data_IF_784726529355
#
_entry.id   IF_784726529355
#
_cell.length_a   1.000
_cell.length_b   1.000
_cell.length_c   1.000
_cell.angle_alpha   90.00
_cell.angle_beta   90.00
_cell.angle_gamma   90.00
#
_symmetry.space_group_name_H-M   'P 1'
#
loop_
_entity.id
_entity.type
_entity.pdbx_description
1 polymer ?
2 non-polymer ?
3 non-polymer ?
4 non-polymer ?
5 non-polymer ?
6 water ?
#
# COMPACT_ATOMS: atom_id res chain seq x y z
N UNK A 2 -19.45 11.49 -11.56
CA UNK A 2 -18.40 11.71 -12.62
C UNK A 2 -16.97 11.75 -12.04
N UNK A 3 -16.84 11.83 -10.72
CA UNK A 3 -15.54 11.80 -10.07
C UNK A 3 -15.58 10.87 -8.89
N UNK A 4 -14.53 10.04 -8.78
CA UNK A 4 -14.34 9.17 -7.63
C UNK A 4 -13.14 9.70 -6.86
N UNK A 5 -13.29 9.85 -5.54
CA UNK A 5 -12.21 10.36 -4.70
C UNK A 5 -12.04 9.47 -3.48
N UNK A 6 -10.82 8.96 -3.32
CA UNK A 6 -10.40 8.23 -2.14
C UNK A 6 -9.47 9.14 -1.35
N UNK A 7 -10.02 9.75 -0.30
CA UNK A 7 -9.29 10.73 0.48
C UNK A 7 -8.67 10.06 1.69
N UNK A 8 -7.47 9.53 1.51
CA UNK A 8 -6.83 8.72 2.52
C UNK A 8 -6.04 9.53 3.53
N UNK A 9 -5.32 8.81 4.39
CA UNK A 9 -4.48 9.43 5.42
C UNK A 9 -3.34 10.30 4.91
N UNK A 10 -2.81 9.97 3.73
CA UNK A 10 -1.67 10.72 3.17
C UNK A 10 -1.92 11.27 1.76
N UNK A 11 -2.58 10.50 0.90
CA UNK A 11 -2.88 10.97 -0.45
C UNK A 11 -4.35 10.91 -0.75
N UNK A 12 -4.78 11.90 -1.52
CA UNK A 12 -6.08 11.94 -2.09
C UNK A 12 -5.98 11.46 -3.53
N UNK A 13 -6.67 10.37 -3.83
CA UNK A 13 -6.65 9.76 -5.15
C UNK A 13 -7.92 10.13 -5.86
N UNK A 14 -7.77 10.70 -7.05
CA UNK A 14 -8.89 11.14 -7.85
C UNK A 14 -8.96 10.39 -9.19
N UNK A 15 -10.13 9.84 -9.50
CA UNK A 15 -10.39 9.26 -10.82
C UNK A 15 -11.48 10.07 -11.52
N UNK A 16 -11.08 10.70 -12.62
CA UNK A 16 -11.96 11.51 -13.45
C UNK A 16 -12.37 10.63 -14.62
N UNK A 17 -13.67 10.50 -14.83
CA UNK A 17 -14.19 9.73 -15.97
C UNK A 17 -14.77 10.68 -17.03
N UNK A 18 -14.23 10.59 -18.25
CA UNK A 18 -14.75 11.34 -19.39
C UNK A 18 -14.59 10.48 -20.65
N UNK A 19 -15.69 10.25 -21.35
CA UNK A 19 -15.67 9.47 -22.61
C UNK A 19 -15.10 8.06 -22.44
N UNK A 20 -15.57 7.36 -21.40
CA UNK A 20 -15.19 5.96 -21.14
C UNK A 20 -13.67 5.73 -20.93
N UNK A 21 -12.96 6.78 -20.52
CA UNK A 21 -11.52 6.67 -20.20
C UNK A 21 -11.24 7.37 -18.87
N UNK A 22 -10.31 6.81 -18.09
CA UNK A 22 -9.96 7.35 -16.79
C UNK A 22 -8.85 8.38 -16.88
N UNK A 23 -8.92 9.38 -16.03
CA UNK A 23 -7.85 10.31 -15.80
C UNK A 23 -7.56 10.24 -14.30
N UNK A 24 -6.32 9.92 -13.96
CA UNK A 24 -5.88 9.72 -12.59
C UNK A 24 -5.17 10.95 -12.06
N UNK A 25 -5.50 11.36 -10.84
CA UNK A 25 -4.80 12.49 -10.19
C UNK A 25 -4.52 12.15 -8.73
N UNK A 26 -3.42 12.67 -8.22
CA UNK A 26 -3.12 12.59 -6.79
C UNK A 26 -2.86 13.99 -6.25
N UNK A 27 -3.25 14.19 -4.99
CA UNK A 27 -2.93 15.38 -4.24
C UNK A 27 -2.63 14.91 -2.82
N UNK A 28 -1.84 15.67 -2.09
CA UNK A 28 -1.55 15.36 -0.68
C UNK A 28 -2.79 15.66 0.14
N UNK A 29 -3.07 14.80 1.11
CA UNK A 29 -4.20 15.03 2.01
C UNK A 29 -4.01 16.35 2.79
N UNK A 30 -2.74 16.68 3.08
CA UNK A 30 -2.35 17.98 3.62
C UNK A 30 -2.95 19.16 2.83
N UNK A 31 -3.08 18.96 1.51
CA UNK A 31 -3.58 19.98 0.60
C UNK A 31 -5.04 19.78 0.20
N UNK A 32 -5.84 19.20 1.11
CA UNK A 32 -7.24 18.89 0.80
C UNK A 32 -8.02 20.11 0.30
N UNK A 33 -7.68 21.31 0.80
CA UNK A 33 -8.33 22.55 0.32
C UNK A 33 -8.11 22.79 -1.18
N UNK A 34 -6.96 22.34 -1.69
CA UNK A 34 -6.67 22.47 -3.12
C UNK A 34 -7.46 21.48 -3.99
N UNK A 35 -7.92 20.40 -3.39
CA UNK A 35 -8.82 19.46 -4.07
C UNK A 35 -10.21 20.12 -4.21
N UNK A 36 -10.66 20.78 -3.14
CA UNK A 36 -11.92 21.52 -3.18
C UNK A 36 -11.85 22.66 -4.22
N UNK A 37 -10.74 23.40 -4.25
CA UNK A 37 -10.52 24.41 -5.28
C UNK A 37 -10.70 23.84 -6.69
N UNK A 38 -10.00 22.73 -6.95
CA UNK A 38 -10.10 22.04 -8.25
C UNK A 38 -11.52 21.63 -8.53
N UNK A 39 -12.18 20.99 -7.56
CA UNK A 39 -13.57 20.56 -7.75
C UNK A 39 -14.50 21.73 -8.13
N UNK A 40 -14.28 22.88 -7.50
CA UNK A 40 -15.09 24.06 -7.76
C UNK A 40 -14.90 24.64 -9.18
N UNK A 41 -13.85 24.22 -9.89
CA UNK A 41 -13.62 24.65 -11.27
C UNK A 41 -14.14 23.66 -12.33
N UNK A 42 -14.66 22.52 -11.88
CA UNK A 42 -15.17 21.49 -12.79
C UNK A 42 -16.69 21.59 -12.91
N UNK A 43 -17.25 20.82 -13.83
CA UNK A 43 -18.71 20.71 -13.99
C UNK A 43 -19.14 19.31 -13.55
N UNK A 44 -19.01 19.04 -12.26
CA UNK A 44 -19.33 17.72 -11.69
C UNK A 44 -20.66 17.79 -10.97
N UNK A 45 -21.52 16.82 -11.24
CA UNK A 45 -22.85 16.80 -10.66
C UNK A 45 -22.95 15.92 -9.41
N UNK A 46 -22.00 15.01 -9.23
CA UNK A 46 -21.95 14.17 -8.02
C UNK A 46 -20.55 13.64 -7.67
N UNK A 47 -20.23 13.69 -6.37
CA UNK A 47 -18.97 13.16 -5.86
C UNK A 47 -19.21 11.77 -5.31
N UNK A 48 -18.39 10.81 -5.73
CA UNK A 48 -18.39 9.48 -5.16
C UNK A 48 -17.17 9.39 -4.26
N UNK A 49 -17.41 9.43 -2.96
CA UNK A 49 -16.29 9.53 -1.99
C UNK A 49 -16.05 8.26 -1.19
N UNK A 50 -14.80 8.09 -0.78
CA UNK A 50 -14.41 7.04 0.17
C UNK A 50 -13.13 7.47 0.86
N UNK A 51 -12.73 6.74 1.90
CA UNK A 51 -11.52 7.07 2.64
C UNK A 51 -11.79 7.96 3.85
N UNK A 52 -10.81 8.00 4.75
CA UNK A 52 -10.98 8.69 6.04
C UNK A 52 -11.33 10.16 5.98
N UNK A 53 -10.85 10.84 4.95
CA UNK A 53 -11.09 12.27 4.80
C UNK A 53 -12.22 12.65 3.85
N UNK A 54 -13.03 11.65 3.45
CA UNK A 54 -14.19 11.91 2.57
C UNK A 54 -15.14 12.93 3.18
N UNK A 55 -15.39 12.81 4.49
CA UNK A 55 -16.30 13.73 5.18
C UNK A 55 -15.87 15.19 5.06
N UNK A 56 -14.55 15.42 5.16
CA UNK A 56 -13.99 16.79 5.04
C UNK A 56 -14.29 17.43 3.67
N UNK A 57 -14.13 16.65 2.60
CA UNK A 57 -14.45 17.16 1.26
C UNK A 57 -15.95 17.42 1.16
N UNK A 58 -16.75 16.45 1.60
CA UNK A 58 -18.20 16.57 1.51
C UNK A 58 -18.71 17.82 2.21
N UNK A 59 -18.18 18.10 3.40
CA UNK A 59 -18.67 19.23 4.21
C UNK A 59 -18.18 20.61 3.71
N UNK A 60 -17.17 20.62 2.84
CA UNK A 60 -16.58 21.87 2.33
C UNK A 60 -16.93 22.19 0.88
N UNK A 61 -17.88 21.46 0.29
CA UNK A 61 -18.29 21.75 -1.08
C UNK A 61 -19.79 21.50 -1.28
N UNK A 62 -20.40 22.26 -2.19
CA UNK A 62 -21.87 22.22 -2.42
C UNK A 62 -22.37 21.18 -3.45
N UNK A 63 -21.46 20.33 -3.91
CA UNK A 63 -21.80 19.30 -4.88
C UNK A 63 -22.39 18.11 -4.10
N UNK A 64 -23.50 17.53 -4.59
CA UNK A 64 -24.00 16.31 -3.93
C UNK A 64 -22.92 15.22 -3.85
N UNK A 65 -22.86 14.51 -2.72
CA UNK A 65 -21.83 13.51 -2.48
C UNK A 65 -22.43 12.28 -1.83
N UNK A 66 -21.90 11.12 -2.20
CA UNK A 66 -22.26 9.87 -1.55
C UNK A 66 -20.99 9.20 -1.09
N UNK A 67 -21.00 8.68 0.13
CA UNK A 67 -19.80 8.11 0.73
C UNK A 67 -19.95 6.58 0.83
N UNK A 68 -18.84 5.89 0.56
CA UNK A 68 -18.76 4.44 0.55
C UNK A 68 -17.63 4.01 1.47
N UNK A 69 -17.79 2.88 2.16
CA UNK A 69 -16.75 2.39 3.06
C UNK A 69 -15.57 1.90 2.24
N UNK A 70 -14.37 2.32 2.64
CA UNK A 70 -13.18 2.10 1.83
C UNK A 70 -12.85 0.65 1.58
N UNK A 71 -13.22 -0.25 2.48
CA UNK A 71 -12.83 -1.67 2.31
C UNK A 71 -13.59 -2.28 1.14
N UNK A 72 -14.88 -2.00 1.07
CA UNK A 72 -15.72 -2.47 -0.04
C UNK A 72 -15.40 -1.73 -1.35
N UNK A 73 -15.15 -0.41 -1.26
CA UNK A 73 -14.75 0.35 -2.45
C UNK A 73 -13.39 -0.15 -3.01
N UNK A 74 -12.41 -0.37 -2.12
CA UNK A 74 -11.11 -0.91 -2.54
C UNK A 74 -11.27 -2.28 -3.19
N UNK A 75 -12.03 -3.17 -2.55
CA UNK A 75 -12.19 -4.52 -3.07
C UNK A 75 -12.84 -4.50 -4.46
N UNK A 76 -13.86 -3.66 -4.64
CA UNK A 76 -14.56 -3.58 -5.91
C UNK A 76 -13.69 -3.00 -7.05
N UNK A 77 -12.98 -1.92 -6.77
CA UNK A 77 -12.12 -1.30 -7.77
C UNK A 77 -10.98 -2.22 -8.17
N UNK A 78 -10.43 -2.92 -7.19
CA UNK A 78 -9.37 -3.89 -7.43
C UNK A 78 -9.86 -5.05 -8.29
N UNK A 79 -11.06 -5.57 -7.99
CA UNK A 79 -11.69 -6.61 -8.83
C UNK A 79 -11.81 -6.18 -10.29
N UNK A 80 -12.19 -4.93 -10.50
CA UNK A 80 -12.30 -4.36 -11.86
C UNK A 80 -10.93 -4.31 -12.55
N UNK A 81 -9.95 -3.73 -11.86
CA UNK A 81 -8.59 -3.62 -12.36
C UNK A 81 -7.95 -4.98 -12.68
N UNK A 82 -8.11 -5.97 -11.79
CA UNK A 82 -7.57 -7.32 -12.06
C UNK A 82 -8.11 -7.91 -13.36
N UNK A 83 -9.43 -7.78 -13.58
CA UNK A 83 -10.05 -8.30 -14.80
C UNK A 83 -9.61 -7.53 -16.04
N UNK A 84 -9.53 -6.20 -15.93
CA UNK A 84 -9.02 -5.37 -17.03
C UNK A 84 -7.60 -5.78 -17.42
N UNK A 85 -6.82 -6.24 -16.45
CA UNK A 85 -5.42 -6.57 -16.66
C UNK A 85 -5.17 -8.08 -16.86
N UNK A 86 -6.23 -8.85 -17.13
CA UNK A 86 -6.10 -10.25 -17.56
C UNK A 86 -5.99 -11.27 -16.44
N UNK A 87 -6.21 -10.83 -15.20
CA UNK A 87 -6.24 -11.72 -14.06
C UNK A 87 -7.66 -12.12 -13.73
N UNK A 88 -7.91 -13.43 -13.74
CA UNK A 88 -9.20 -13.99 -13.35
C UNK A 88 -8.94 -14.92 -12.16
N UNK A 89 -8.84 -14.34 -10.98
CA UNK A 89 -8.47 -15.09 -9.77
C UNK A 89 -9.71 -15.60 -9.04
N UNK A 90 -9.68 -16.85 -8.60
CA UNK A 90 -10.84 -17.43 -7.87
C UNK A 90 -10.94 -16.86 -6.45
N UNK A 91 -9.79 -16.50 -5.89
CA UNK A 91 -9.70 -15.94 -4.54
C UNK A 91 -8.32 -15.37 -4.34
N UNK A 92 -8.17 -14.55 -3.30
CA UNK A 92 -6.88 -13.94 -2.98
C UNK A 92 -6.95 -13.18 -1.66
N UNK A 93 -5.78 -13.00 -1.05
CA UNK A 93 -5.58 -11.95 -0.07
C UNK A 93 -5.26 -10.68 -0.86
N UNK A 94 -5.79 -9.54 -0.43
CA UNK A 94 -5.22 -8.27 -0.84
C UNK A 94 -4.71 -7.50 0.37
N UNK A 95 -3.51 -6.96 0.20
CA UNK A 95 -2.88 -6.11 1.21
C UNK A 95 -2.81 -4.69 0.67
N UNK A 96 -3.54 -3.80 1.34
CA UNK A 96 -3.61 -2.41 1.00
C UNK A 96 -2.56 -1.70 1.82
N UNK A 97 -1.40 -1.44 1.20
CA UNK A 97 -0.27 -0.84 1.90
C UNK A 97 -0.34 0.67 1.70
N UNK A 98 -1.19 1.30 2.51
CA UNK A 98 -1.40 2.74 2.50
C UNK A 98 -0.55 3.40 3.57
N UNK A 99 -1.11 4.42 4.21
CA UNK A 99 -0.44 5.07 5.33
C UNK A 99 -0.16 3.99 6.35
N UNK A 100 -1.16 3.12 6.55
CA UNK A 100 -1.02 1.87 7.28
C UNK A 100 -1.49 0.72 6.39
N UNK A 101 -1.37 -0.50 6.89
CA UNK A 101 -1.66 -1.66 6.09
C UNK A 101 -2.87 -2.44 6.55
N UNK A 102 -3.82 -2.63 5.63
CA UNK A 102 -5.07 -3.38 5.89
C UNK A 102 -5.08 -4.63 5.00
N UNK A 103 -5.42 -5.78 5.61
CA UNK A 103 -5.39 -7.08 4.94
C UNK A 103 -6.79 -7.67 4.79
N UNK A 104 -7.08 -8.22 3.61
CA UNK A 104 -8.41 -8.69 3.31
C UNK A 104 -8.36 -9.99 2.57
N UNK A 105 -9.38 -10.81 2.79
CA UNK A 105 -9.54 -12.07 2.07
C UNK A 105 -10.71 -11.87 1.18
N UNK A 106 -10.51 -12.09 -0.12
CA UNK A 106 -11.58 -12.07 -1.10
C UNK A 106 -11.84 -13.52 -1.54
N UNK A 107 -13.07 -13.99 -1.30
CA UNK A 107 -13.40 -15.40 -1.53
C UNK A 107 -13.93 -15.68 -2.95
N UNK A 108 -13.96 -14.65 -3.79
CA UNK A 108 -14.57 -14.76 -5.13
C UNK A 108 -15.81 -13.90 -5.27
N UNK A 109 -16.43 -13.54 -4.15
CA UNK A 109 -17.69 -12.78 -4.13
C UNK A 109 -17.59 -11.49 -3.34
N UNK A 110 -17.05 -11.56 -2.13
CA UNK A 110 -16.89 -10.38 -1.30
C UNK A 110 -15.62 -10.44 -0.48
N UNK A 111 -15.25 -9.29 0.09
CA UNK A 111 -14.07 -9.20 0.94
C UNK A 111 -14.48 -9.22 2.41
N UNK A 112 -13.61 -9.75 3.26
CA UNK A 112 -13.61 -9.41 4.68
C UNK A 112 -12.20 -9.01 5.10
N UNK A 113 -12.13 -8.10 6.07
CA UNK A 113 -10.84 -7.73 6.64
C UNK A 113 -10.43 -8.82 7.60
N UNK A 114 -9.22 -9.33 7.41
CA UNK A 114 -8.68 -10.42 8.21
C UNK A 114 -7.47 -10.02 9.03
N UNK A 115 -7.06 -8.76 8.93
CA UNK A 115 -6.00 -8.22 9.78
C UNK A 115 -5.55 -6.86 9.33
N UNK A 116 -4.62 -6.30 10.09
CA UNK A 116 -3.98 -5.07 9.74
C UNK A 116 -2.75 -4.87 10.57
N UNK A 117 -1.91 -3.92 10.16
CA UNK A 117 -0.69 -3.58 10.90
C UNK A 117 -0.26 -2.14 10.58
N UNK A 118 0.37 -1.46 11.54
CA UNK A 118 0.76 -0.07 11.34
C UNK A 118 2.07 0.13 10.61
N UNK A 119 2.62 -0.98 10.08
CA UNK A 119 3.80 -0.92 9.24
C UNK A 119 3.34 -0.75 7.80
N UNK A 120 3.60 0.43 7.27
CA UNK A 120 3.23 0.77 5.88
C UNK A 120 3.92 2.04 5.47
N UNK A 121 3.27 2.80 4.59
CA UNK A 121 3.90 3.99 4.00
C UNK A 121 4.18 5.10 4.99
N UNK A 122 3.33 5.24 5.99
CA UNK A 122 3.51 6.25 7.01
C UNK A 122 4.78 6.03 7.84
N UNK A 123 5.05 4.77 8.19
CA UNK A 123 6.26 4.41 8.90
C UNK A 123 7.49 4.66 8.03
N UNK A 124 7.40 4.32 6.75
CA UNK A 124 8.50 4.63 5.82
C UNK A 124 8.86 6.12 5.86
N UNK A 125 7.87 6.99 5.71
CA UNK A 125 8.10 8.43 5.76
C UNK A 125 8.57 8.92 7.15
N UNK A 126 7.92 8.42 8.19
CA UNK A 126 8.10 9.00 9.53
C UNK A 126 9.38 8.52 10.18
N UNK A 127 9.59 7.22 10.18
CA UNK A 127 10.84 6.68 10.69
C UNK A 127 12.00 7.08 9.76
N UNK A 128 11.73 7.11 8.44
CA UNK A 128 12.69 7.65 7.49
C UNK A 128 13.15 9.06 7.86
N UNK A 129 12.20 9.94 8.15
CA UNK A 129 12.55 11.30 8.57
C UNK A 129 13.43 11.30 9.84
N UNK A 130 13.07 10.47 10.80
CA UNK A 130 13.83 10.43 12.07
C UNK A 130 15.28 9.97 11.85
N UNK A 131 15.49 9.08 10.88
CA UNK A 131 16.84 8.56 10.62
C UNK A 131 17.63 9.34 9.55
N UNK A 132 16.97 10.21 8.81
CA UNK A 132 17.59 10.90 7.67
C UNK A 132 17.34 12.41 7.55
N UNK A 133 16.35 12.92 8.29
CA UNK A 133 15.89 14.32 8.18
C UNK A 133 15.28 14.72 6.81
N UNK A 134 15.05 13.73 5.95
CA UNK A 134 14.44 13.98 4.63
C UNK A 134 12.93 13.96 4.75
N UNK A 135 12.29 15.03 4.29
CA UNK A 135 10.82 15.12 4.28
C UNK A 135 10.24 14.83 2.88
N UNK A 136 11.02 15.06 1.83
CA UNK A 136 10.51 14.89 0.48
C UNK A 136 10.42 13.41 0.12
N UNK A 137 9.23 12.94 -0.22
CA UNK A 137 9.02 11.51 -0.50
C UNK A 137 9.91 10.96 -1.66
N UNK A 138 9.99 11.66 -2.76
CA UNK A 138 10.85 11.23 -3.87
C UNK A 138 12.32 11.17 -3.45
N UNK A 139 12.81 12.19 -2.73
CA UNK A 139 14.19 12.17 -2.23
C UNK A 139 14.43 10.97 -1.31
N UNK A 140 13.48 10.76 -0.39
CA UNK A 140 13.59 9.71 0.61
C UNK A 140 13.68 8.35 -0.03
N UNK A 141 12.73 8.05 -0.89
CA UNK A 141 12.67 6.73 -1.49
C UNK A 141 13.85 6.52 -2.47
N UNK A 142 14.20 7.55 -3.26
CA UNK A 142 15.37 7.44 -4.18
C UNK A 142 16.63 7.13 -3.37
N UNK A 143 16.80 7.80 -2.23
CA UNK A 143 17.99 7.60 -1.39
C UNK A 143 18.10 6.17 -0.88
N UNK A 144 16.96 5.58 -0.53
CA UNK A 144 16.88 4.22 0.01
C UNK A 144 17.25 3.11 -1.00
N UNK A 145 17.07 3.35 -2.30
CA UNK A 145 17.05 2.23 -3.27
C UNK A 145 18.31 1.37 -3.23
N UNK A 146 19.46 2.02 -3.15
CA UNK A 146 20.75 1.35 -3.23
C UNK A 146 21.45 1.30 -1.87
N UNK A 147 20.67 1.43 -0.79
CA UNK A 147 21.19 1.25 0.54
C UNK A 147 21.55 -0.22 0.79
N UNK A 148 22.51 -0.42 1.68
CA UNK A 148 23.04 -1.73 2.02
C UNK A 148 22.58 -2.05 3.45
N UNK A 149 21.71 -3.04 3.59
CA UNK A 149 21.19 -3.45 4.89
C UNK A 149 22.12 -4.38 5.69
N UNK A 150 23.25 -4.79 5.14
CA UNK A 150 24.09 -5.83 5.77
C UNK A 150 24.58 -5.52 7.19
N UNK A 151 25.00 -4.29 7.43
CA UNK A 151 25.55 -3.92 8.75
C UNK A 151 24.45 -3.60 9.79
N UNK A 152 23.20 -3.60 9.33
CA UNK A 152 22.07 -3.20 10.16
C UNK A 152 21.21 -4.41 10.52
N UNK A 153 20.93 -5.28 9.54
CA UNK A 153 20.09 -6.47 9.76
C UNK A 153 20.87 -7.75 10.08
N UNK A 154 20.39 -8.49 11.07
CA UNK A 154 20.94 -9.77 11.46
C UNK A 154 20.21 -10.92 10.77
N UNK A 155 20.96 -11.85 10.18
CA UNK A 155 20.41 -13.08 9.56
C UNK A 155 20.58 -14.28 10.44
N UNK A 156 19.80 -15.31 10.15
CA UNK A 156 19.79 -16.56 10.92
C UNK A 156 21.21 -17.19 10.97
N UNK A 157 21.91 -17.13 9.85
CA UNK A 157 23.27 -17.67 9.79
C UNK A 157 24.25 -16.92 10.72
N UNK A 158 23.98 -15.64 11.00
CA UNK A 158 24.83 -14.88 11.94
C UNK A 158 24.74 -15.40 13.37
N UNK A 159 23.57 -15.91 13.72
CA UNK A 159 23.36 -16.49 15.03
C UNK A 159 23.89 -17.92 15.08
N UNK A 160 23.54 -18.73 14.07
CA UNK A 160 23.87 -20.17 14.05
C UNK A 160 25.32 -20.50 13.53
N UNK A 161 25.93 -19.55 12.83
CA UNK A 161 27.35 -19.62 12.42
C UNK A 161 27.69 -20.90 11.64
N UNK A 162 28.49 -21.80 12.23
CA UNK A 162 28.92 -23.04 11.56
C UNK A 162 27.91 -24.19 11.73
N UNK A 163 26.86 -23.98 12.52
CA UNK A 163 25.82 -24.98 12.74
C UNK A 163 24.69 -24.79 11.73
N UNK A 164 24.24 -25.90 11.13
CA UNK A 164 23.09 -25.86 10.23
C UNK A 164 21.87 -25.37 11.03
N UNK A 165 21.23 -24.30 10.55
CA UNK A 165 20.12 -23.68 11.31
C UNK A 165 18.78 -24.42 11.13
N UNK A 166 17.83 -24.21 12.06
CA UNK A 166 16.53 -24.89 12.00
C UNK A 166 15.60 -24.31 10.94
N UNK A 167 15.91 -23.12 10.46
CA UNK A 167 15.20 -22.48 9.36
C UNK A 167 16.31 -21.90 8.48
N UNK A 168 16.00 -21.55 7.21
CA UNK A 168 17.07 -21.15 6.29
C UNK A 168 17.96 -20.02 6.80
N UNK A 169 19.25 -20.17 6.57
CA UNK A 169 20.27 -19.30 7.12
C UNK A 169 20.23 -17.87 6.61
N UNK A 170 19.75 -17.68 5.39
CA UNK A 170 19.69 -16.36 4.75
C UNK A 170 18.50 -15.49 5.19
N UNK A 171 17.56 -16.07 5.92
CA UNK A 171 16.41 -15.32 6.42
C UNK A 171 16.86 -14.22 7.41
N UNK A 172 16.19 -13.07 7.34
CA UNK A 172 16.36 -12.04 8.35
C UNK A 172 15.92 -12.61 9.71
N UNK A 173 16.82 -12.62 10.69
CA UNK A 173 16.50 -13.05 12.03
C UNK A 173 16.01 -11.88 12.86
N UNK A 174 16.62 -10.71 12.67
CA UNK A 174 16.32 -9.51 13.46
C UNK A 174 16.60 -8.24 12.66
N UNK A 175 15.54 -7.52 12.31
CA UNK A 175 15.71 -6.24 11.69
C UNK A 175 16.41 -5.30 12.66
N UNK A 176 17.42 -4.58 12.15
CA UNK A 176 18.29 -3.71 12.95
C UNK A 176 19.13 -4.50 13.99
N UNK A 177 19.09 -5.83 13.96
CA UNK A 177 19.79 -6.65 14.95
C UNK A 177 21.29 -6.74 14.79
N UNK A 178 21.82 -6.20 13.70
CA UNK A 178 23.26 -6.26 13.45
C UNK A 178 23.97 -4.93 13.83
N UNK A 179 23.17 -3.90 14.12
CA UNK A 179 23.69 -2.58 14.46
C UNK A 179 24.71 -2.64 15.57
N UNK A 180 24.41 -3.36 16.65
CA UNK A 180 25.32 -3.40 17.78
C UNK A 180 26.61 -4.19 17.50
N UNK A 181 26.62 -4.97 16.42
CA UNK A 181 27.82 -5.64 15.96
C UNK A 181 28.69 -4.73 15.07
N UNK A 182 28.16 -3.57 14.69
CA UNK A 182 28.83 -2.64 13.76
C UNK A 182 28.84 -1.22 14.27
N UNK A 183 29.17 -1.04 15.55
CA UNK A 183 29.03 0.25 16.19
C UNK A 183 30.02 1.32 15.68
N UNK A 184 31.10 0.89 15.03
CA UNK A 184 32.00 1.82 14.35
C UNK A 184 31.58 2.10 12.90
N UNK A 185 30.52 1.42 12.43
CA UNK A 185 30.03 1.59 11.06
C UNK A 185 29.52 2.99 10.83
N UNK A 186 29.66 3.42 9.57
CA UNK A 186 29.03 4.62 9.05
C UNK A 186 27.61 4.20 8.68
N UNK A 187 26.64 4.44 9.56
CA UNK A 187 25.27 4.15 9.23
C UNK A 187 24.75 5.26 8.33
N UNK A 188 24.93 5.06 7.02
CA UNK A 188 24.58 6.09 6.06
C UNK A 188 23.08 6.23 5.98
N UNK A 189 22.60 7.42 5.55
CA UNK A 189 21.16 7.58 5.34
C UNK A 189 20.59 6.53 4.36
N UNK A 190 21.32 6.26 3.27
CA UNK A 190 20.84 5.25 2.31
C UNK A 190 20.68 3.90 2.98
N UNK A 191 21.69 3.47 3.73
CA UNK A 191 21.63 2.18 4.41
C UNK A 191 20.50 2.09 5.43
N UNK A 192 20.37 3.12 6.27
CA UNK A 192 19.29 3.19 7.26
C UNK A 192 17.89 3.12 6.63
N UNK A 193 17.70 3.86 5.53
CA UNK A 193 16.41 3.91 4.87
C UNK A 193 16.07 2.59 4.18
N UNK A 194 17.08 1.93 3.60
CA UNK A 194 16.86 0.60 3.06
C UNK A 194 16.38 -0.36 4.15
N UNK A 195 16.94 -0.24 5.38
CA UNK A 195 16.51 -1.10 6.48
C UNK A 195 15.06 -0.78 6.93
N UNK A 196 14.67 0.48 6.88
CA UNK A 196 13.28 0.88 7.20
C UNK A 196 12.32 0.27 6.20
N UNK A 197 12.64 0.39 4.92
CA UNK A 197 11.81 -0.19 3.88
C UNK A 197 11.81 -1.71 4.04
N UNK A 198 12.98 -2.28 4.36
CA UNK A 198 13.09 -3.70 4.64
C UNK A 198 12.15 -4.21 5.73
N UNK A 199 12.16 -3.58 6.90
CA UNK A 199 11.29 -4.08 7.97
C UNK A 199 9.81 -3.91 7.62
N UNK A 200 9.43 -2.79 7.00
CA UNK A 200 8.02 -2.59 6.61
C UNK A 200 7.60 -3.67 5.61
N UNK A 201 8.41 -3.88 4.58
CA UNK A 201 8.12 -4.95 3.62
C UNK A 201 8.03 -6.35 4.20
N UNK A 202 8.97 -6.68 5.08
CA UNK A 202 9.01 -8.02 5.68
C UNK A 202 7.81 -8.28 6.57
N UNK A 203 7.40 -7.28 7.35
CA UNK A 203 6.23 -7.41 8.23
C UNK A 203 4.92 -7.54 7.44
N UNK A 204 4.72 -6.64 6.48
CA UNK A 204 3.54 -6.74 5.57
C UNK A 204 3.44 -8.09 4.93
N UNK A 205 4.55 -8.55 4.35
CA UNK A 205 4.54 -9.82 3.64
C UNK A 205 4.30 -11.00 4.57
N UNK A 206 4.93 -10.98 5.74
CA UNK A 206 4.74 -12.01 6.74
C UNK A 206 3.26 -12.13 7.09
N UNK A 207 2.61 -11.00 7.31
CA UNK A 207 1.19 -11.04 7.69
C UNK A 207 0.35 -11.51 6.53
N UNK A 208 0.66 -11.04 5.34
CA UNK A 208 -0.10 -11.45 4.15
C UNK A 208 0.01 -12.97 3.88
N UNK A 209 1.22 -13.52 3.96
CA UNK A 209 1.39 -14.97 3.72
C UNK A 209 0.76 -15.80 4.83
N UNK A 210 0.70 -15.25 6.05
CA UNK A 210 0.09 -15.97 7.15
C UNK A 210 -1.42 -16.07 6.96
N UNK A 211 -2.09 -14.96 6.63
CA UNK A 211 -3.56 -15.03 6.36
C UNK A 211 -3.87 -15.77 5.04
N UNK A 212 -2.93 -15.76 4.09
CA UNK A 212 -3.10 -16.59 2.88
C UNK A 212 -3.20 -18.08 3.26
N UNK A 213 -2.29 -18.55 4.13
CA UNK A 213 -2.35 -19.92 4.65
C UNK A 213 -3.65 -20.18 5.41
N UNK A 214 -3.98 -19.29 6.32
CA UNK A 214 -5.19 -19.45 7.13
C UNK A 214 -6.46 -19.60 6.27
N UNK A 215 -6.57 -18.77 5.24
CA UNK A 215 -7.76 -18.74 4.37
C UNK A 215 -7.57 -19.55 3.06
N UNK A 216 -6.48 -20.30 2.99
CA UNK A 216 -6.28 -21.33 1.95
C UNK A 216 -6.30 -20.76 0.54
N UNK A 217 -5.53 -19.70 0.33
CA UNK A 217 -5.34 -19.12 -1.00
C UNK A 217 -3.86 -18.93 -1.24
N UNK A 218 -3.43 -19.15 -2.49
CA UNK A 218 -2.04 -18.94 -2.92
C UNK A 218 -1.79 -17.54 -3.45
N UNK A 219 -2.86 -16.79 -3.69
CA UNK A 219 -2.76 -15.49 -4.35
C UNK A 219 -2.74 -14.33 -3.38
N UNK A 220 -1.75 -13.45 -3.54
CA UNK A 220 -1.68 -12.23 -2.74
C UNK A 220 -1.52 -11.02 -3.68
N UNK A 221 -2.50 -10.14 -3.66
CA UNK A 221 -2.48 -8.92 -4.47
C UNK A 221 -2.06 -7.75 -3.60
N UNK A 222 -1.04 -7.01 -4.04
CA UNK A 222 -0.54 -5.88 -3.25
C UNK A 222 -0.93 -4.57 -3.90
N UNK A 223 -1.64 -3.71 -3.16
CA UNK A 223 -1.97 -2.35 -3.66
C UNK A 223 -1.55 -1.30 -2.63
N UNK A 224 -1.70 -0.04 -3.00
CA UNK A 224 -1.34 1.07 -2.14
C UNK A 224 -0.27 1.94 -2.78
N UNK A 225 -0.28 3.21 -2.44
CA UNK A 225 0.68 4.13 -3.01
C UNK A 225 2.08 3.92 -2.40
N UNK A 226 2.20 3.15 -1.33
CA UNK A 226 3.51 2.90 -0.72
C UNK A 226 4.51 2.29 -1.72
N UNK A 227 4.01 1.65 -2.78
CA UNK A 227 4.91 1.04 -3.78
C UNK A 227 5.39 2.04 -4.83
N UNK A 228 4.74 3.21 -4.93
CA UNK A 228 5.13 4.23 -5.91
C UNK A 228 6.53 4.74 -5.63
N UNK A 229 7.36 4.76 -6.68
CA UNK A 229 8.76 5.18 -6.56
C UNK A 229 9.51 4.39 -5.52
N UNK A 230 9.14 3.16 -5.29
CA UNK A 230 9.83 2.32 -4.34
C UNK A 230 10.01 0.88 -4.83
N UNK A 231 10.92 0.74 -5.78
CA UNK A 231 11.21 -0.57 -6.36
C UNK A 231 11.75 -1.54 -5.30
N UNK A 232 12.54 -1.03 -4.36
CA UNK A 232 13.07 -1.85 -3.25
C UNK A 232 11.96 -2.51 -2.46
N UNK A 233 10.96 -1.73 -2.08
CA UNK A 233 9.83 -2.28 -1.33
C UNK A 233 9.14 -3.38 -2.12
N UNK A 234 8.88 -3.11 -3.42
CA UNK A 234 8.23 -4.06 -4.30
C UNK A 234 9.02 -5.36 -4.34
N UNK A 235 10.35 -5.25 -4.39
CA UNK A 235 11.22 -6.43 -4.48
C UNK A 235 11.24 -7.19 -3.16
N UNK A 236 11.35 -6.49 -2.04
CA UNK A 236 11.36 -7.15 -0.73
C UNK A 236 10.08 -7.98 -0.58
N UNK A 237 8.95 -7.38 -0.95
CA UNK A 237 7.64 -8.03 -0.81
C UNK A 237 7.47 -9.22 -1.77
N UNK A 238 7.73 -8.97 -3.05
CA UNK A 238 7.65 -10.00 -4.08
C UNK A 238 8.54 -11.20 -3.76
N UNK A 239 9.79 -10.92 -3.40
CA UNK A 239 10.75 -12.01 -3.14
C UNK A 239 10.30 -12.91 -2.01
N UNK A 240 9.88 -12.33 -0.87
CA UNK A 240 9.49 -13.13 0.28
C UNK A 240 8.17 -13.85 0.04
N UNK A 241 7.26 -13.22 -0.72
CA UNK A 241 5.99 -13.84 -1.08
C UNK A 241 6.28 -15.15 -1.84
N UNK A 242 7.15 -15.05 -2.86
CA UNK A 242 7.55 -16.22 -3.66
C UNK A 242 8.26 -17.28 -2.81
N UNK A 243 9.18 -16.83 -1.95
CA UNK A 243 9.91 -17.75 -1.07
C UNK A 243 8.96 -18.56 -0.18
N UNK A 244 7.85 -17.96 0.26
CA UNK A 244 6.86 -18.67 1.06
C UNK A 244 5.74 -19.31 0.24
N UNK A 245 6.02 -19.60 -1.03
CA UNK A 245 5.13 -20.41 -1.85
C UNK A 245 3.83 -19.77 -2.29
N UNK A 246 3.75 -18.44 -2.22
CA UNK A 246 2.60 -17.70 -2.71
C UNK A 246 2.95 -16.93 -3.98
N UNK A 247 1.90 -16.49 -4.68
CA UNK A 247 2.02 -15.72 -5.90
C UNK A 247 1.65 -14.25 -5.67
N UNK A 248 2.64 -13.34 -5.82
CA UNK A 248 2.37 -11.92 -5.66
C UNK A 248 1.88 -11.30 -6.95
N UNK A 249 0.95 -10.36 -6.82
CA UNK A 249 0.43 -9.59 -7.94
C UNK A 249 0.49 -8.12 -7.62
N UNK A 250 0.97 -7.33 -8.57
CA UNK A 250 0.85 -5.90 -8.51
C UNK A 250 -0.07 -5.45 -9.61
N UNK A 251 -0.73 -4.34 -9.39
CA UNK A 251 -1.80 -3.89 -10.23
C UNK A 251 -1.46 -2.49 -10.76
N UNK A 252 -1.51 -2.32 -12.07
CA UNK A 252 -1.36 -0.98 -12.67
C UNK A 252 -2.48 -0.11 -12.14
N UNK A 253 -2.12 1.05 -11.60
CA UNK A 253 -3.06 1.95 -10.93
C UNK A 253 -3.79 1.36 -9.72
N UNK A 254 -3.18 0.34 -9.12
CA UNK A 254 -3.73 -0.32 -7.93
C UNK A 254 -4.05 0.61 -6.78
N UNK A 255 -3.27 1.69 -6.67
CA UNK A 255 -3.49 2.71 -5.62
C UNK A 255 -4.81 3.45 -5.75
N UNK A 256 -5.42 3.38 -6.94
CA UNK A 256 -6.66 4.05 -7.25
C UNK A 256 -7.87 3.10 -7.15
N UNK A 257 -7.67 1.90 -6.60
CA UNK A 257 -8.74 0.92 -6.45
C UNK A 257 -9.99 1.52 -5.74
N UNK A 258 -9.75 2.19 -4.61
CA UNK A 258 -10.84 2.78 -3.83
C UNK A 258 -11.65 3.81 -4.62
N UNK A 259 -10.96 4.69 -5.34
CA UNK A 259 -11.59 5.72 -6.15
C UNK A 259 -12.41 5.13 -7.30
N UNK A 260 -11.86 4.11 -7.96
CA UNK A 260 -12.57 3.41 -9.02
C UNK A 260 -13.79 2.69 -8.43
N UNK A 261 -13.60 2.05 -7.28
CA UNK A 261 -14.67 1.33 -6.60
C UNK A 261 -15.81 2.24 -6.17
N UNK A 262 -15.49 3.47 -5.74
CA UNK A 262 -16.52 4.43 -5.33
C UNK A 262 -17.42 4.78 -6.52
N UNK A 263 -16.80 5.09 -7.66
CA UNK A 263 -17.57 5.35 -8.89
C UNK A 263 -18.49 4.19 -9.28
N UNK A 264 -17.95 2.98 -9.22
CA UNK A 264 -18.72 1.79 -9.60
C UNK A 264 -19.86 1.51 -8.60
N UNK A 265 -19.58 1.66 -7.31
CA UNK A 265 -20.59 1.42 -6.29
C UNK A 265 -21.73 2.42 -6.39
N UNK A 266 -21.39 3.68 -6.64
CA UNK A 266 -22.39 4.70 -6.84
C UNK A 266 -23.32 4.35 -8.00
N UNK A 267 -22.72 3.89 -9.12
CA UNK A 267 -23.50 3.48 -10.31
C UNK A 267 -24.56 2.48 -9.96
N UNK A 268 -24.15 1.45 -9.25
CA UNK A 268 -24.98 0.28 -9.06
C UNK A 268 -25.80 0.34 -7.77
N UNK A 269 -25.61 1.42 -7.01
CA UNK A 269 -26.45 1.69 -5.86
C UNK A 269 -27.88 1.93 -6.33
N UNK A 270 -28.03 2.53 -7.51
CA UNK A 270 -29.33 2.71 -8.15
C UNK A 270 -29.95 1.37 -8.57
N UNK A 271 -30.98 0.96 -7.87
CA UNK A 271 -31.86 -0.10 -8.34
C UNK A 271 -33.17 0.01 -7.59
N UNK A 272 -34.10 -0.87 -7.91
CA UNK A 272 -35.30 -0.98 -7.12
C UNK A 272 -35.79 -2.41 -7.09
N UNK A 273 -36.77 -2.65 -6.24
CA UNK A 273 -37.39 -3.95 -6.08
C UNK A 273 -38.87 -3.75 -6.32
#
# INVERSE_FOLDING_TARGET
MKVGIDAGGTLIKIVQEQDNQRTFKTELTKNIDQVVEWLNQQQIEKLCLTGGNAGVIAENINIPAQIFVEFDAASQGLGILLKEQGHDLADYIFANVGTGTSLHYFDGQSQRRVGGIGTGGGMIQGLGYLLSQITDYKQLTDMAQHGDRNTIDLKVRHIYKDTEPPIPGDLTAANFGHVLHHLDADFTPSNKLAAVIGVVGEVVTTMAITVAREFKTENIVYIGSSFHNNALLRKVVEDYTVLRGCKPYYVENGAFSGAIGALYLEKHHHHHH
#
